data_IF_488791889153
#
_entry.id   IF_488791889153
#
_cell.length_a   1.000
_cell.length_b   1.000
_cell.length_c   1.000
_cell.angle_alpha   90.00
_cell.angle_beta   90.00
_cell.angle_gamma   90.00
#
_symmetry.space_group_name_H-M   'P 1'
#
loop_
_entity.id
_entity.type
_entity.pdbx_description
1 polymer ?
#
# COMPACT_ATOMS: atom_id res chain seq x y z
N UNK A 1 -8.80 7.63 -20.19
CA UNK A 1 -7.96 7.43 -19.68
C UNK A 1 -7.48 8.69 -19.18
N UNK A 2 -7.73 9.80 -19.63
CA UNK A 2 -7.26 11.24 -19.18
C UNK A 2 -8.15 11.57 -18.20
N UNK A 3 -9.40 11.43 -17.95
CA UNK A 3 -10.68 11.47 -17.53
C UNK A 3 -10.79 10.71 -16.03
N UNK A 4 -10.85 9.51 -16.68
CA UNK A 4 -10.58 8.96 -15.18
C UNK A 4 -9.07 8.86 -14.23
N UNK A 5 -8.09 9.35 -14.40
CA UNK A 5 -6.73 9.90 -13.92
C UNK A 5 -7.35 11.30 -13.53
N UNK A 6 -7.60 12.60 -14.18
CA UNK A 6 -8.70 13.80 -13.58
C UNK A 6 -9.22 13.76 -12.07
N UNK A 7 -9.95 12.10 -12.38
CA UNK A 7 -11.60 11.64 -11.53
C UNK A 7 -10.80 11.21 -10.13
N UNK A 8 -9.46 10.45 -10.60
CA UNK A 8 -8.74 9.78 -9.01
C UNK A 8 -8.11 10.75 -8.61
N UNK A 9 -7.15 11.86 -8.87
CA UNK A 9 -6.45 13.08 -8.43
C UNK A 9 -7.53 13.78 -7.54
N UNK A 10 -9.40 14.03 -8.01
CA UNK A 10 -10.01 15.34 -7.08
C UNK A 10 -10.58 14.12 -6.40
N UNK A 11 -10.90 13.07 -6.39
CA UNK A 11 -11.48 11.90 -5.17
C UNK A 11 -10.24 11.92 -3.99
N UNK A 12 -9.02 11.68 -4.16
CA UNK A 12 -7.86 11.55 -3.50
C UNK A 12 -7.46 13.19 -3.03
N UNK A 13 -7.87 14.21 -3.35
CA UNK A 13 -7.92 15.77 -3.06
C UNK A 13 -8.56 16.02 -1.91
N UNK A 14 -10.05 15.68 -2.31
CA UNK A 14 -11.21 15.98 -1.44
C UNK A 14 -10.75 15.28 0.22
N UNK A 15 -10.61 13.88 -0.05
CA UNK A 15 -10.61 12.97 1.27
C UNK A 15 -9.48 13.56 1.87
N UNK A 16 -8.26 14.56 1.00
CA UNK A 16 -7.60 15.22 2.16
C UNK A 16 -7.91 15.89 2.59
N UNK A 17 -8.43 17.18 1.94
CA UNK A 17 -9.36 18.08 2.36
C UNK A 17 -10.15 17.82 3.67
N UNK A 18 -11.17 17.23 3.50
CA UNK A 18 -12.08 16.69 4.59
C UNK A 18 -11.18 15.96 5.91
N UNK A 19 -10.13 15.49 6.22
CA UNK A 19 -9.21 15.57 7.29
C UNK A 19 -8.35 16.32 7.29
N UNK A 20 -8.30 17.46 6.74
CA UNK A 20 -7.60 18.47 7.23
C UNK A 20 -8.34 19.59 8.00
N UNK A 21 -9.73 19.72 7.46
CA UNK A 21 -10.80 20.09 8.15
C UNK A 21 -11.37 19.22 9.36
N UNK A 22 -11.38 18.22 9.07
CA UNK A 22 -11.51 17.54 10.69
C UNK A 22 -10.34 17.50 11.47
N UNK A 23 -9.95 18.34 11.97
CA UNK A 23 -8.93 18.51 12.92
C UNK A 23 -9.47 18.91 14.41
N UNK A 24 -9.33 17.22 15.08
CA UNK A 24 -9.34 17.08 16.19
C UNK A 24 -7.83 16.96 16.93
N UNK A 25 -7.16 17.70 17.89
CA UNK A 25 -6.33 17.94 18.63
C UNK A 25 -4.71 17.42 18.40
N UNK A 26 -4.11 18.17 18.35
CA UNK A 26 -2.79 17.90 18.09
C UNK A 26 -2.13 16.84 19.83
N UNK A 27 -2.48 15.46 20.11
CA UNK A 27 -2.22 14.82 21.15
C UNK A 27 -0.30 14.94 20.58
N UNK A 28 0.31 15.00 21.99
CA UNK A 28 1.74 14.62 22.13
C UNK A 28 1.85 13.05 21.53
N UNK A 29 2.54 13.18 20.23
CA UNK A 29 3.39 11.99 19.88
C UNK A 29 3.90 11.19 20.75
N UNK A 30 3.94 10.29 21.52
CA UNK A 30 5.22 9.47 21.56
C UNK A 30 6.24 8.87 20.71
N UNK A 31 7.19 8.95 20.82
CA UNK A 31 8.38 8.19 19.81
C UNK A 31 7.90 6.75 19.66
N UNK A 32 8.12 6.45 18.61
CA UNK A 32 7.70 5.35 17.82
C UNK A 32 6.74 4.61 18.16
N UNK A 33 5.56 5.56 18.78
CA UNK A 33 4.14 5.02 18.58
C UNK A 33 3.38 4.59 17.69
N UNK A 34 2.13 3.99 17.54
CA UNK A 34 1.40 3.09 16.92
C UNK A 34 1.28 4.36 15.90
N UNK A 35 0.47 5.53 16.37
CA UNK A 35 -0.06 6.43 15.51
C UNK A 35 1.59 7.42 14.96
N UNK A 36 2.71 7.79 15.69
CA UNK A 36 3.66 7.70 14.81
C UNK A 36 4.60 7.31 13.45
N UNK A 37 4.13 5.79 14.17
CA UNK A 37 4.83 4.73 13.00
C UNK A 37 3.69 4.81 12.02
N UNK A 38 2.81 5.12 12.17
CA UNK A 38 1.26 5.06 10.95
C UNK A 38 1.55 6.25 10.04
N UNK A 39 1.98 7.09 10.78
CA UNK A 39 2.11 8.57 9.85
C UNK A 39 3.57 8.27 8.83
N UNK A 40 4.38 7.69 9.53
CA UNK A 40 5.87 7.51 8.71
C UNK A 40 5.52 6.45 7.74
N UNK A 41 4.70 5.61 8.00
CA UNK A 41 3.92 5.07 6.72
C UNK A 41 3.50 5.30 6.08
N UNK A 42 2.65 6.48 5.93
CA UNK A 42 1.51 7.22 4.84
C UNK A 42 2.91 7.94 4.40
N UNK A 43 3.71 8.72 4.89
CA UNK A 43 4.74 9.44 4.19
C UNK A 43 5.17 9.27 3.12
N UNK A 44 5.99 7.84 4.17
CA UNK A 44 6.62 6.79 3.34
C UNK A 44 6.25 6.14 1.60
N UNK A 45 4.61 5.82 1.90
CA UNK A 45 3.53 5.46 0.96
C UNK A 45 3.75 7.19 -0.41
N UNK A 46 3.22 7.92 0.52
CA UNK A 46 3.20 8.89 -0.95
C UNK A 46 4.40 9.31 -1.77
N UNK A 47 5.58 8.93 -1.06
CA UNK A 47 7.13 9.36 -1.53
C UNK A 47 7.40 8.32 -2.77
N UNK A 48 6.82 7.22 -2.45
CA UNK A 48 7.11 5.96 -3.03
C UNK A 48 6.20 6.25 -4.49
N UNK A 49 4.55 6.52 -4.18
CA UNK A 49 3.57 6.65 -5.33
C UNK A 49 4.06 8.20 -6.07
N UNK A 50 4.87 8.99 -5.98
CA UNK A 50 5.82 10.52 -6.63
C UNK A 50 6.88 10.03 -7.47
N UNK A 51 7.64 9.24 -7.00
CA UNK A 51 8.86 8.96 -7.42
C UNK A 51 8.30 7.79 -8.61
N UNK A 52 6.94 6.71 -8.30
CA UNK A 52 6.73 6.26 -9.57
C UNK A 52 6.47 6.86 -10.58
N UNK A 53 5.26 8.04 -10.02
CA UNK A 53 4.55 8.90 -11.32
C UNK A 53 5.39 9.73 -11.84
N UNK A 54 6.65 10.26 -11.15
CA UNK A 54 7.81 10.49 -11.79
C UNK A 54 8.25 10.11 -12.71
N UNK A 55 8.86 9.13 -12.79
CA UNK A 55 9.76 8.45 -13.23
C UNK A 55 8.80 7.79 -14.76
N UNK A 56 7.65 7.62 -14.16
CA UNK A 56 6.58 6.99 -15.85
C UNK A 56 6.60 8.74 -16.67
N UNK A 57 6.99 9.84 -16.30
CA UNK A 57 7.05 11.42 -16.62
C UNK A 57 8.42 11.32 -17.28
N UNK A 58 8.88 10.20 -17.02
CA UNK A 58 11.00 10.48 -17.59
C UNK A 58 11.60 10.88 -16.80
N UNK A 59 11.11 11.53 -15.26
CA UNK A 59 12.37 11.69 -14.41
C UNK A 59 12.45 10.87 -13.50
N UNK A 60 13.17 9.78 -13.93
CA UNK A 60 14.53 8.84 -13.08
C UNK A 60 14.70 9.12 -11.92
N UNK A 61 15.19 10.78 -11.67
CA UNK A 61 15.79 10.84 -10.65
C UNK A 61 15.73 10.53 -9.50
N UNK A 62 14.08 10.48 -8.98
CA UNK A 62 13.56 10.07 -8.28
C UNK A 62 13.59 8.53 -7.86
N UNK A 63 14.25 8.12 -8.09
CA UNK A 63 13.68 6.65 -8.30
C UNK A 63 14.67 6.27 -7.07
N UNK A 64 15.86 6.50 -6.32
CA UNK A 64 16.55 6.51 -5.30
C UNK A 64 15.74 6.41 -4.19
N UNK A 65 14.97 7.69 -4.04
CA UNK A 65 14.06 8.18 -3.01
C UNK A 65 13.00 7.18 -3.10
N UNK A 66 12.89 6.81 -3.80
CA UNK A 66 11.44 5.62 -4.20
C UNK A 66 12.11 4.04 -3.17
N UNK A 67 13.07 3.51 -3.33
CA UNK A 67 13.96 2.97 -2.62
C UNK A 67 13.98 3.09 -1.09
N UNK A 68 14.37 4.27 -0.92
CA UNK A 68 14.59 4.33 0.55
C UNK A 68 13.20 5.03 1.03
N UNK A 69 11.71 5.32 0.37
CA UNK A 69 11.10 5.84 1.13
C UNK A 69 9.81 3.81 1.48
N UNK A 70 10.58 3.15 0.28
CA UNK A 70 10.35 1.39 0.81
C UNK A 70 11.01 0.88 1.83
N UNK A 71 12.37 0.91 1.74
CA UNK A 71 13.05 0.76 3.05
C UNK A 71 12.38 1.16 4.45
N UNK A 72 11.73 2.17 4.45
CA UNK A 72 11.50 2.93 5.64
C UNK A 72 9.96 2.56 6.18
N UNK A 73 9.07 2.20 4.79
CA UNK A 73 7.79 1.27 5.33
C UNK A 73 7.73 0.28 5.51
N UNK A 74 9.33 -0.67 4.70
CA UNK A 74 9.09 -1.72 5.60
C UNK A 74 9.54 -2.09 7.20
N UNK A 75 10.79 -1.39 7.31
CA UNK A 75 11.20 -1.20 8.74
C UNK A 75 10.36 -0.85 9.71
N UNK A 76 9.34 0.06 9.28
CA UNK A 76 8.43 0.46 10.12
C UNK A 76 7.01 -0.35 10.28
N UNK A 77 6.79 -1.33 9.20
CA UNK A 77 5.66 -2.42 9.21
C UNK A 77 6.48 -3.56 10.13
N UNK A 78 7.56 -4.11 10.32
CA UNK A 78 8.15 -4.73 11.16
C UNK A 78 8.39 -4.92 12.67
N UNK A 79 9.01 -3.26 12.70
CA UNK A 79 8.41 -2.94 14.43
C UNK A 79 6.99 -2.87 14.70
N UNK A 80 5.79 -2.28 13.92
CA UNK A 80 4.74 -2.79 14.39
C UNK A 80 4.46 -3.99 14.50
N UNK A 81 5.06 -4.97 13.66
CA UNK A 81 4.61 -6.76 13.93
C UNK A 81 5.48 -7.10 15.19
N UNK A 82 6.44 -6.74 15.34
CA UNK A 82 7.14 -7.24 16.84
C UNK A 82 6.40 -6.59 18.09
N UNK A 83 5.75 -5.53 18.28
CA UNK A 83 5.25 -4.51 19.15
C UNK A 83 3.55 -4.84 19.12
N UNK A 84 3.16 -5.49 17.83
CA UNK A 84 1.59 -6.29 18.31
C UNK A 84 1.83 -7.77 19.04
N UNK A 85 3.27 -8.31 18.13
CA UNK A 85 3.23 -10.06 19.00
C UNK A 85 3.58 -9.50 20.58
N UNK A 86 4.16 -8.30 21.14
CA UNK A 86 4.62 -8.53 22.32
C UNK A 86 3.17 -8.30 23.57
N UNK A 87 2.39 -7.91 22.55
CA UNK A 87 0.98 -7.48 23.26
C UNK A 87 -0.05 -8.69 22.80
N UNK A 88 -0.11 -9.52 21.61
CA UNK A 88 -1.28 -10.49 21.08
C UNK A 88 -0.76 -11.46 20.75
N UNK A 89 0.48 -11.52 20.99
CA UNK A 89 1.12 -12.76 20.49
C UNK A 89 1.08 -13.16 19.03
N UNK A 90 0.35 -15.02 19.18
CA UNK A 90 0.59 -15.13 17.37
C UNK A 90 -1.59 -15.49 17.86
N UNK A 91 -2.32 -14.62 18.72
CA UNK A 91 -3.42 -14.65 18.65
C UNK A 91 -4.40 -13.74 17.22
N UNK A 92 -4.94 -14.64 16.66
CA UNK A 92 -6.00 -14.31 15.40
C UNK A 92 -4.78 -13.79 14.20
N UNK A 93 -3.27 -14.06 14.42
CA UNK A 93 -2.36 -12.92 13.65
C UNK A 93 -2.32 -13.32 12.57
N UNK A 94 -1.92 -14.20 12.44
CA UNK A 94 -2.56 -14.83 10.41
C UNK A 94 -3.41 -14.27 9.72
N UNK A 95 -4.67 -14.92 10.36
CA UNK A 95 -6.45 -14.53 9.81
C UNK A 95 -6.17 -13.00 9.50
N UNK A 96 -6.16 -12.51 10.76
CA UNK A 96 -6.16 -10.41 10.30
C UNK A 96 -5.34 -9.65 9.86
N UNK A 97 -4.15 -10.37 9.60
CA UNK A 97 -2.80 -10.41 8.85
C UNK A 97 -3.56 -10.48 7.30
N UNK A 98 -3.38 -11.63 6.77
CA UNK A 98 -3.91 -12.22 5.42
C UNK A 98 -5.18 -11.71 5.11
N UNK A 99 -6.27 -11.31 5.58
CA UNK A 99 -7.36 -10.64 5.30
C UNK A 99 -7.00 -9.10 5.05
N UNK A 100 -6.84 -8.71 5.83
CA UNK A 100 -5.97 -7.33 5.78
C UNK A 100 -5.07 -6.85 4.19
N UNK A 101 -4.49 -7.90 3.61
CA UNK A 101 -3.32 -7.93 2.40
C UNK A 101 -4.30 -8.52 1.13
N UNK A 102 -4.50 -9.76 1.49
CA UNK A 102 -5.39 -10.41 0.54
C UNK A 102 -6.83 -9.65 -0.16
N UNK A 103 -8.29 -9.17 0.96
CA UNK A 103 -9.03 -8.56 0.50
C UNK A 103 -8.44 -7.51 -0.20
N UNK A 104 -7.67 -6.15 0.18
CA UNK A 104 -7.40 -4.97 -0.69
C UNK A 104 -6.95 -5.25 -2.08
N UNK A 105 -6.55 -6.46 -1.90
CA UNK A 105 -5.59 -7.17 -3.69
C UNK A 105 -6.46 -7.28 -4.81
N UNK A 106 -7.52 -8.58 -4.15
CA UNK A 106 -8.56 -8.81 -4.96
C UNK A 106 -9.60 -8.25 -5.05
N UNK A 107 -9.53 -7.04 -4.42
CA UNK A 107 -10.16 -5.58 -4.96
C UNK A 107 -9.58 -5.20 -6.22
N UNK A 108 -8.57 -4.73 -6.11
CA UNK A 108 -7.64 -4.62 -7.00
C UNK A 108 -7.63 -5.28 -8.17
N UNK A 109 -7.82 -6.28 -7.92
CA UNK A 109 -7.67 -7.20 -9.26
C UNK A 109 -8.85 -7.39 -10.12
N UNK A 110 -10.21 -7.07 -9.63
CA UNK A 110 -11.45 -6.97 -9.55
C UNK A 110 -11.52 -6.15 -10.76
N UNK A 111 -11.03 -4.89 -10.19
CA UNK A 111 -11.02 -3.65 -10.92
C UNK A 111 -10.37 -3.42 -12.49
N UNK A 112 -9.03 -4.09 -12.26
CA UNK A 112 -8.05 -4.24 -13.09
C UNK A 112 -8.55 -4.82 -14.01
N UNK A 113 -9.29 -5.92 -14.14
CA UNK A 113 -9.88 -7.26 -15.41
C UNK A 113 -11.16 -6.87 -15.45
N UNK A 114 -11.74 -5.58 -14.53
CA UNK A 114 -13.06 -4.90 -15.32
C UNK A 114 -12.81 -3.63 -15.83
N UNK A 115 -11.96 -2.82 -15.80
CA UNK A 115 -11.19 -2.51 -16.86
C UNK A 115 -11.02 -2.99 -18.14
N UNK A 116 -10.26 -3.77 -17.72
CA UNK A 116 -9.50 -4.55 -19.32
C UNK A 116 -10.39 -6.07 -19.28
N UNK A 117 -11.17 -5.73 -19.72
CA UNK A 117 -12.17 -7.26 -19.57
C UNK A 117 -11.85 -7.74 -21.04
N UNK A 118 -11.40 -6.94 -22.30
CA UNK A 118 -10.75 -7.57 -23.42
C UNK A 118 -9.73 -8.91 -23.58
N UNK A 119 -8.91 -8.24 -22.47
CA UNK A 119 -7.52 -9.04 -21.90
C UNK A 119 -7.88 -10.20 -20.93
N UNK A 120 -9.24 -10.42 -20.81
CA UNK A 120 -9.76 -11.27 -19.57
C UNK A 120 -9.07 -13.01 -20.06
N UNK A 121 -8.21 -13.71 -19.75
CA UNK A 121 -7.85 -14.71 -19.47
C UNK A 121 -8.65 -15.68 -18.25
N UNK A 122 -9.26 -16.47 -18.17
CA UNK A 122 -9.92 -17.17 -17.10
C UNK A 122 -8.31 -17.93 -15.91
N UNK A 123 -7.62 -18.43 -16.54
CA UNK A 123 -6.26 -19.23 -16.30
C UNK A 123 -5.36 -18.04 -15.92
N UNK A 124 -4.93 -17.07 -16.99
CA UNK A 124 -3.98 -16.24 -15.72
C UNK A 124 -4.44 -14.90 -14.77
N UNK A 125 -5.70 -14.57 -14.62
CA UNK A 125 -6.77 -14.43 -13.53
C UNK A 125 -6.42 -15.12 -12.12
N UNK A 126 -6.68 -16.45 -12.14
CA UNK A 126 -6.52 -17.67 -10.85
C UNK A 126 -5.20 -17.35 -10.72
N UNK A 127 -3.88 -17.69 -11.82
CA UNK A 127 -2.51 -17.74 -11.67
C UNK A 127 -2.50 -16.18 -10.07
N UNK A 128 -2.65 -15.21 -10.91
CA UNK A 128 -2.47 -13.63 -10.47
C UNK A 128 -3.03 -13.72 -9.02
N UNK A 129 -4.11 -14.11 -9.00
CA UNK A 129 -5.26 -14.61 -7.98
C UNK A 129 -4.44 -14.89 -6.64
N UNK A 130 -4.19 -15.98 -6.88
CA UNK A 130 -2.89 -16.67 -5.87
C UNK A 130 -1.62 -16.14 -5.83
N UNK A 131 -1.19 -14.77 -6.64
CA UNK A 131 0.18 -14.63 -6.61
C UNK A 131 1.23 -15.55 -6.88
N UNK A 132 0.33 -16.63 -7.92
CA UNK A 132 1.72 -17.34 -8.68
C UNK A 132 2.10 -16.83 -10.04
N UNK A 133 1.58 -16.20 -10.38
CA UNK A 133 2.12 -15.17 -12.01
C UNK A 133 2.31 -13.25 -10.80
N UNK A 134 3.20 -13.15 -11.10
CA UNK A 134 3.17 -11.59 -10.90
C UNK A 134 2.72 -10.51 -12.18
N UNK A 135 1.61 -9.82 -11.63
CA UNK A 135 2.10 -8.27 -12.38
C UNK A 135 3.38 -7.69 -12.15
N UNK A 136 3.78 -6.85 -13.10
CA UNK A 136 4.35 -6.01 -12.84
C UNK A 136 4.68 -4.95 -11.72
N UNK A 137 4.04 -4.71 -11.39
CA UNK A 137 3.63 -3.78 -9.94
C UNK A 137 3.73 -4.68 -8.49
N UNK A 138 2.85 -5.75 -8.54
CA UNK A 138 2.52 -6.61 -7.85
C UNK A 138 3.65 -7.37 -6.33
N UNK A 139 4.87 -7.46 -7.13
CA UNK A 139 5.56 -7.76 -6.50
C UNK A 139 5.91 -7.78 -4.86
N UNK A 140 5.50 -6.07 -4.44
CA UNK A 140 5.67 -5.96 -3.50
C UNK A 140 4.50 -6.50 -2.54
N UNK A 141 3.39 -6.94 -3.00
CA UNK A 141 2.73 -8.05 -2.23
C UNK A 141 2.97 -9.12 -1.89
N UNK A 142 3.72 -9.91 -2.96
CA UNK A 142 4.65 -11.31 -2.84
C UNK A 142 5.27 -10.85 -1.86
N UNK A 143 6.11 -10.21 -1.68
CA UNK A 143 7.50 -9.74 -0.76
C UNK A 143 6.56 -9.80 1.08
N UNK A 144 5.84 -8.56 1.14
CA UNK A 144 5.29 -8.53 2.30
C UNK A 144 4.42 -10.26 2.53
N UNK A 145 3.75 -11.00 2.13
CA UNK A 145 3.16 -12.49 2.00
C UNK A 145 3.97 -13.18 2.68
N UNK A 146 5.23 -12.74 2.12
CA UNK A 146 6.80 -14.17 2.26
C UNK A 146 7.51 -13.85 3.78
N UNK A 147 7.69 -12.58 3.81
CA UNK A 147 8.36 -12.26 4.95
C UNK A 147 7.69 -11.28 6.29
N UNK A 148 6.47 -11.31 6.00
CA UNK A 148 5.82 -10.54 7.21
C UNK A 148 4.70 -11.04 7.84
N UNK A 149 4.19 -12.35 7.09
CA UNK A 149 3.11 -14.11 7.97
C UNK A 149 3.96 -14.44 8.30
#
# INVERSE_FOLDING_TARGET
MLYTLIASIIIIALIIILKILNKNTYESFSYLSKDHTTIVKGIAALIIIIAHVANARGFSILNPLGGVAVSIFLISSGYGLNESFKKNRLNNFFKNRLLKIIIPYWLMLIFYYFINYNKFILKDCILVAFLINCLTYTWFIQYIMIWYL
#
